data_IF_330766883661
#
_entry.id   IF_330766883661
#
_cell.length_a   1.000
_cell.length_b   1.000
_cell.length_c   1.000
_cell.angle_alpha   90.00
_cell.angle_beta   90.00
_cell.angle_gamma   90.00
#
_symmetry.space_group_name_H-M   'P 1'
#
loop_
_entity.id
_entity.type
_entity.pdbx_description
1 polymer ?
#
# COMPACT_ATOMS: atom_id res chain seq x y z
N UNK A 1 10.70 -6.80 21.08
CA UNK A 1 9.57 -6.98 20.33
C UNK A 1 10.38 -6.72 19.01
N UNK A 2 10.51 -7.65 17.56
CA UNK A 2 11.05 -7.07 16.36
C UNK A 2 10.00 -6.37 15.39
N UNK A 3 10.43 -5.38 14.62
CA UNK A 3 9.98 -4.47 13.64
C UNK A 3 10.55 -4.82 12.18
N UNK A 4 9.59 -5.19 11.52
CA UNK A 4 9.85 -5.81 10.49
C UNK A 4 9.56 -5.07 9.02
N UNK A 5 10.28 -3.89 8.59
CA UNK A 5 9.77 -2.87 7.39
C UNK A 5 9.76 -3.47 6.15
N UNK A 6 8.20 -3.87 5.86
CA UNK A 6 8.37 -4.10 4.37
C UNK A 6 8.51 -3.21 3.18
N UNK A 7 9.58 -3.07 2.62
CA UNK A 7 9.97 -1.48 1.52
C UNK A 7 9.40 -2.07 0.20
N UNK A 8 8.32 -1.37 -0.53
CA UNK A 8 8.08 -2.33 -1.65
C UNK A 8 8.75 -0.76 -2.78
N UNK A 9 9.73 -0.75 -3.58
CA UNK A 9 10.62 -0.34 -3.84
C UNK A 9 10.28 0.03 -5.33
N UNK A 10 10.85 0.61 -5.92
CA UNK A 10 10.74 1.23 -7.29
C UNK A 10 11.67 2.02 -8.44
N UNK A 11 12.31 2.61 -7.38
CA UNK A 11 13.33 4.18 -7.94
C UNK A 11 14.18 4.69 -6.53
N UNK A 12 15.16 5.07 -7.13
CA UNK A 12 15.97 6.25 -5.90
C UNK A 12 16.58 5.26 -5.26
N UNK A 13 17.89 4.13 -5.06
CA UNK A 13 17.90 3.14 -4.28
C UNK A 13 18.99 4.10 -3.17
N UNK A 14 19.61 5.47 -3.34
CA UNK A 14 19.84 6.15 -2.56
C UNK A 14 19.25 6.71 -1.47
N UNK A 15 18.06 6.92 -1.77
CA UNK A 15 16.68 7.75 -0.98
C UNK A 15 16.47 6.07 -0.19
N UNK A 16 16.23 4.84 -0.61
CA UNK A 16 16.30 3.74 0.28
C UNK A 16 17.46 3.78 1.50
N UNK A 17 18.37 3.90 0.59
CA UNK A 17 20.00 3.85 1.59
C UNK A 17 19.54 5.05 3.20
N UNK A 18 18.88 6.34 2.36
CA UNK A 18 18.52 7.35 3.72
C UNK A 18 17.79 6.55 4.81
N UNK A 19 16.83 6.09 4.11
CA UNK A 19 15.74 5.52 5.13
C UNK A 19 15.76 4.56 5.60
N UNK A 20 16.65 3.63 5.52
CA UNK A 20 17.16 2.55 6.16
C UNK A 20 17.91 2.76 7.19
N UNK A 21 18.93 3.85 6.76
CA UNK A 21 19.76 4.30 7.91
C UNK A 21 18.86 5.34 8.97
N UNK A 22 18.02 5.83 8.48
CA UNK A 22 17.04 6.77 9.58
C UNK A 22 16.40 5.81 10.32
N UNK A 23 15.89 4.08 10.50
CA UNK A 23 15.68 3.22 11.08
C UNK A 23 16.30 2.48 11.64
N UNK A 24 17.65 2.07 11.16
CA UNK A 24 18.31 0.75 11.44
C UNK A 24 19.00 0.94 13.32
N UNK A 25 18.31 0.08 13.69
CA UNK A 25 18.63 -0.11 14.92
C UNK A 25 18.56 -1.84 15.04
N UNK A 26 19.09 -2.12 16.51
CA UNK A 26 19.28 -3.42 17.09
C UNK A 26 18.21 -4.15 16.63
N UNK A 27 16.63 -3.97 17.53
CA UNK A 27 15.65 -4.80 16.59
C UNK A 27 14.63 -4.47 15.70
N UNK A 28 15.08 -4.25 14.47
CA UNK A 28 14.84 -3.73 13.15
C UNK A 28 15.15 -4.99 12.13
N UNK A 29 14.41 -5.16 11.28
CA UNK A 29 14.68 -5.61 9.84
C UNK A 29 14.28 -5.05 9.18
N UNK A 30 14.71 -5.49 7.66
CA UNK A 30 14.30 -4.58 6.65
C UNK A 30 14.28 -5.82 5.52
N UNK A 31 12.74 -6.03 5.43
CA UNK A 31 12.22 -6.86 3.87
C UNK A 31 11.79 -6.16 2.91
N UNK A 32 12.93 -6.15 1.65
CA UNK A 32 13.03 -4.93 0.22
C UNK A 32 12.34 -6.22 -0.66
N UNK A 33 11.28 -5.48 -1.54
CA UNK A 33 10.31 -6.12 -2.60
C UNK A 33 11.39 -5.17 -3.48
N UNK A 34 12.03 -5.14 -4.09
CA UNK A 34 12.01 -4.42 -5.69
C UNK A 34 11.10 -4.89 -6.59
N UNK A 35 10.46 -3.50 -7.31
CA UNK A 35 9.24 -4.17 -8.38
C UNK A 35 10.07 -5.24 -9.06
N UNK A 36 9.37 -5.91 -9.66
CA UNK A 36 9.63 -7.06 -10.58
C UNK A 36 10.32 -6.41 -11.97
N UNK A 37 9.80 -5.28 -12.12
CA UNK A 37 10.53 -4.47 -13.41
C UNK A 37 12.05 -3.78 -13.19
N UNK A 38 12.36 -3.94 -11.87
CA UNK A 38 13.83 -2.77 -11.87
C UNK A 38 14.92 -3.99 -11.78
N UNK A 39 16.14 -3.50 -11.75
CA UNK A 39 17.07 -4.70 -11.32
C UNK A 39 17.64 -3.71 -9.87
N UNK A 40 18.09 -5.02 -9.22
CA UNK A 40 17.99 -5.39 -7.60
C UNK A 40 18.92 -4.90 -7.53
N UNK A 41 20.35 -4.74 -8.25
CA UNK A 41 21.73 -4.54 -8.07
C UNK A 41 22.09 -3.28 -7.20
N UNK A 42 21.61 -2.35 -8.21
CA UNK A 42 21.70 -1.28 -7.57
C UNK A 42 21.24 -0.88 -6.22
N UNK A 43 20.10 -1.10 -5.72
CA UNK A 43 19.91 -1.73 -4.45
C UNK A 43 20.56 -2.29 -3.27
N UNK A 44 20.95 -3.34 -3.77
CA UNK A 44 22.12 -4.17 -3.07
C UNK A 44 23.45 -3.55 -2.92
N UNK A 45 23.40 -2.69 -3.85
CA UNK A 45 25.40 -2.30 -3.96
C UNK A 45 25.14 -0.82 -2.39
N UNK A 46 24.12 -0.11 -2.29
CA UNK A 46 24.04 0.56 -1.33
C UNK A 46 23.84 0.46 0.25
N UNK A 47 22.92 -0.87 -0.13
CA UNK A 47 22.80 -1.55 1.41
C UNK A 47 23.65 -2.60 1.88
N UNK A 48 25.04 -2.60 1.26
CA UNK A 48 25.94 -3.92 1.40
C UNK A 48 26.60 -3.91 3.05
N UNK A 49 26.84 -4.59 3.26
CA UNK A 49 27.30 -5.44 4.46
C UNK A 49 26.60 -5.14 5.38
N UNK A 50 24.67 -4.98 5.88
CA UNK A 50 24.38 -4.89 6.71
C UNK A 50 23.65 -6.23 6.71
N UNK A 51 23.52 -6.79 8.15
CA UNK A 51 22.97 -7.63 8.60
C UNK A 51 21.36 -8.21 8.46
N UNK A 52 20.84 -6.85 8.77
CA UNK A 52 19.70 -7.15 9.12
C UNK A 52 18.74 -6.52 7.83
N UNK A 53 19.12 -6.89 6.61
CA UNK A 53 18.50 -6.41 5.28
C UNK A 53 18.35 -7.88 4.58
N UNK A 54 17.04 -7.98 3.97
CA UNK A 54 16.84 -9.25 3.28
C UNK A 54 15.91 -8.69 1.86
N UNK A 55 17.00 -9.16 1.09
CA UNK A 55 16.07 -8.92 -0.19
C UNK A 55 15.18 -10.24 -0.44
N UNK A 56 13.98 -9.46 -1.25
CA UNK A 56 12.48 -10.74 -1.69
C UNK A 56 13.44 -10.96 -2.62
N UNK A 57 13.62 -12.82 -2.64
CA UNK A 57 14.02 -13.29 -3.70
C UNK A 57 13.00 -13.53 -5.19
N UNK A 58 13.99 -13.60 -6.32
CA UNK A 58 12.95 -13.31 -7.26
C UNK A 58 11.65 -14.37 -7.74
N UNK A 59 11.93 -15.38 -7.17
CA UNK A 59 10.44 -16.22 -6.99
C UNK A 59 9.49 -15.28 -6.19
N UNK A 60 9.71 -14.61 -5.62
CA UNK A 60 8.60 -13.91 -4.37
C UNK A 60 8.02 -12.10 -5.39
N UNK A 61 9.02 -11.75 -6.21
CA UNK A 61 9.46 -10.54 -7.02
C UNK A 61 7.82 -10.22 -7.60
N UNK A 62 7.37 -9.09 -7.89
CA UNK A 62 6.18 -8.93 -8.92
C UNK A 62 6.28 -7.53 -8.94
N UNK A 63 5.84 -7.81 -10.42
CA UNK A 63 6.02 -6.23 -11.29
C UNK A 63 4.80 -5.93 -11.43
N UNK A 64 5.06 -4.93 -9.92
CA UNK A 64 4.21 -3.62 -9.77
C UNK A 64 3.55 -2.82 -10.74
N UNK A 65 1.91 -2.53 -11.06
CA UNK A 65 1.35 -1.38 -11.80
C UNK A 65 0.18 -0.63 -10.54
N UNK A 66 0.80 0.63 -10.15
CA UNK A 66 -0.04 1.47 -9.61
C UNK A 66 -1.56 1.53 -9.34
N UNK A 67 -2.10 1.38 -8.29
CA UNK A 67 -3.59 1.10 -8.68
C UNK A 67 -4.13 -0.56 -9.03
N UNK A 68 -3.52 -1.43 -9.08
CA UNK A 68 -3.59 -2.75 -10.01
C UNK A 68 -3.38 -4.00 -8.49
N UNK A 69 -4.37 -5.19 -8.67
CA UNK A 69 -4.04 -5.97 -8.02
C UNK A 69 -2.29 -6.50 -7.63
N UNK A 70 -1.19 -6.18 -8.77
CA UNK A 70 0.16 -6.31 -8.16
C UNK A 70 0.68 -5.81 -6.56
N UNK A 71 0.26 -4.74 -6.54
CA UNK A 71 0.70 -4.22 -5.27
C UNK A 71 -0.09 -5.34 -4.29
N UNK A 72 -0.90 -5.41 -4.34
CA UNK A 72 -1.31 -7.12 -3.38
C UNK A 72 -0.89 -7.89 -3.38
N UNK A 73 -0.61 -8.62 -4.59
CA UNK A 73 0.04 -9.33 -4.92
C UNK A 73 1.51 -10.04 -4.55
N UNK A 74 1.92 -8.37 -4.43
CA UNK A 74 3.72 -8.24 -4.28
C UNK A 74 3.77 -8.73 -2.21
N UNK A 75 2.81 -7.85 -1.77
CA UNK A 75 2.57 -8.15 -0.40
C UNK A 75 2.54 -9.51 0.51
N UNK A 76 1.20 -10.09 -0.17
CA UNK A 76 0.83 -11.46 0.05
C UNK A 76 1.98 -12.07 -0.82
N UNK A 77 2.91 -12.29 -1.78
CA UNK A 77 3.90 -12.72 -1.82
C UNK A 77 5.41 -12.60 -0.58
N UNK A 78 5.05 -11.38 -0.27
CA UNK A 78 6.34 -11.30 0.90
C UNK A 78 5.60 -11.69 1.94
N UNK A 79 4.14 -11.85 2.43
CA UNK A 79 3.80 -12.46 3.67
C UNK A 79 4.29 -13.83 3.90
N UNK A 80 4.12 -14.36 2.31
CA UNK A 80 4.08 -15.90 2.36
C UNK A 80 5.90 -16.41 2.46
N UNK A 81 6.76 -15.28 2.22
CA UNK A 81 7.96 -15.13 1.98
C UNK A 81 8.61 -15.19 4.10
N UNK A 82 8.01 -14.11 4.65
CA UNK A 82 8.09 -14.31 6.15
C UNK A 82 7.47 -15.00 7.22
N UNK A 83 6.20 -15.45 6.29
CA UNK A 83 5.77 -16.79 7.55
C UNK A 83 6.63 -18.43 6.86
N UNK A 84 7.14 -18.40 5.97
CA UNK A 84 8.05 -19.50 5.06
C UNK A 84 9.39 -19.50 6.12
N UNK A 85 9.79 -18.19 6.52
CA UNK A 85 11.28 -18.09 7.26
C UNK A 85 10.66 -17.70 8.85
N UNK A 86 9.91 -17.84 9.27
CA UNK A 86 8.76 -18.26 10.55
C UNK A 86 9.15 -16.16 11.52
N UNK A 87 9.31 -15.26 10.52
CA UNK A 87 9.94 -14.21 11.04
C UNK A 87 8.42 -13.94 12.22
N UNK A 88 9.42 -13.04 13.18
CA UNK A 88 8.34 -12.78 14.72
C UNK A 88 8.37 -11.21 14.11
N UNK A 89 7.48 -10.21 15.24
CA UNK A 89 7.22 -9.58 15.39
C UNK A 89 5.84 -8.61 14.40
N UNK A 90 6.23 -7.09 14.79
CA UNK A 90 5.19 -6.21 13.85
C UNK A 90 5.82 -6.19 12.43
N UNK A 91 5.31 -6.25 11.23
CA UNK A 91 5.38 -6.13 10.40
C UNK A 91 4.88 -4.65 9.10
N UNK A 92 5.48 -3.83 9.07
CA UNK A 92 5.17 -2.54 9.21
C UNK A 92 5.35 -1.90 7.32
N UNK A 93 4.53 -2.27 6.40
CA UNK A 93 4.59 -1.38 5.00
C UNK A 93 5.16 -0.26 4.90
N UNK A 94 6.16 0.18 4.01
CA UNK A 94 6.57 1.54 3.46
C UNK A 94 7.58 1.28 2.43
N UNK A 95 6.94 2.81 1.42
CA UNK A 95 7.81 2.78 0.10
C UNK A 95 9.11 3.46 0.01
N UNK A 96 9.89 3.37 -0.65
CA UNK A 96 11.30 4.24 -0.65
C UNK A 96 10.98 5.85 -0.77
N UNK A 97 9.52 6.02 -0.36
CA UNK A 97 9.34 7.26 -0.80
C UNK A 97 8.48 8.08 0.13
N UNK A 98 8.64 7.00 1.39
CA UNK A 98 8.55 7.05 3.05
C UNK A 98 9.05 7.35 4.02
N UNK A 99 9.38 8.36 5.02
CA UNK A 99 9.87 8.42 5.81
C UNK A 99 9.60 8.85 7.24
N UNK A 100 10.59 8.60 8.72
CA UNK A 100 10.26 8.81 9.36
C UNK A 100 10.00 10.26 10.32
N UNK A 101 9.46 10.34 10.64
CA UNK A 101 8.89 12.02 11.43
C UNK A 101 9.08 11.73 13.05
N UNK A 102 9.62 10.77 13.66
CA UNK A 102 9.72 10.34 14.86
C UNK A 102 11.12 9.63 15.36
N UNK A 103 11.42 9.30 16.60
CA UNK A 103 12.96 9.00 16.16
C UNK A 103 12.90 7.28 16.22
N UNK A 104 13.82 6.83 15.81
CA UNK A 104 13.49 5.24 15.30
C UNK A 104 13.29 4.58 17.03
N UNK A 105 14.28 4.91 18.16
CA UNK A 105 14.19 4.54 19.18
C UNK A 105 12.93 4.81 19.69
N UNK A 106 11.91 5.80 19.12
CA UNK A 106 10.55 6.05 20.29
C UNK A 106 9.72 5.46 19.26
N UNK A 107 9.38 4.83 17.74
CA UNK A 107 9.08 4.19 16.86
C UNK A 107 9.03 2.78 17.58
N UNK A 108 10.18 2.24 17.94
CA UNK A 108 10.79 1.00 18.37
C UNK A 108 9.90 0.89 19.80
N UNK A 109 9.82 1.74 20.95
CA UNK A 109 9.12 1.64 21.40
C UNK A 109 7.47 1.49 21.77
N UNK A 110 7.11 2.54 20.93
CA UNK A 110 5.93 2.73 20.75
C UNK A 110 4.92 1.59 20.20
N UNK A 111 6.04 0.71 19.01
CA UNK A 111 5.29 -0.49 18.54
C UNK A 111 5.68 -1.48 19.86
N UNK A 112 6.47 -1.48 20.54
CA UNK A 112 6.93 -2.70 21.35
C UNK A 112 5.58 -2.84 22.55
N UNK A 113 5.71 -1.51 22.92
CA UNK A 113 4.23 -1.50 23.90
C UNK A 113 3.26 -1.62 23.60
N UNK A 114 2.75 -1.85 22.12
CA UNK A 114 1.46 -2.25 21.63
C UNK A 114 1.64 -3.45 20.66
N UNK A 115 2.07 -4.48 20.82
CA UNK A 115 2.12 -5.87 19.92
C UNK A 115 1.34 -6.55 19.56
N UNK A 116 -0.30 -5.97 19.99
CA UNK A 116 -1.37 -6.70 19.43
C UNK A 116 -1.97 -5.72 18.71
N UNK A 117 -1.45 -4.48 17.99
CA UNK A 117 -2.63 -3.58 17.59
C UNK A 117 -2.10 -4.03 16.28
N UNK A 118 -3.35 -4.16 15.38
CA UNK A 118 -3.24 -3.64 13.85
C UNK A 118 -3.65 -1.84 13.74
N UNK A 119 -2.33 -1.30 13.29
CA UNK A 119 -2.18 -0.19 12.31
C UNK A 119 -2.71 -0.25 11.26
N UNK A 120 -4.16 0.32 10.93
CA UNK A 120 -4.76 0.05 9.64
C UNK A 120 -6.13 0.76 9.65
N UNK A 121 -6.07 1.67 8.83
CA UNK A 121 -7.32 2.08 8.68
C UNK A 121 -8.65 1.14 8.60
N UNK A 122 -9.79 2.14 8.88
CA UNK A 122 -11.14 1.31 8.74
C UNK A 122 -12.28 2.04 8.68
N UNK A 123 -12.48 2.94 7.18
CA UNK A 123 -13.53 3.29 6.79
C UNK A 123 -14.82 2.28 6.49
N UNK A 124 -15.78 2.65 6.94
CA UNK A 124 -16.75 1.72 5.90
C UNK A 124 -17.44 2.04 4.76
N UNK A 125 -17.53 0.94 4.14
CA UNK A 125 -17.99 1.43 2.22
C UNK A 125 -19.37 1.09 2.17
N UNK A 126 -19.99 2.13 2.01
CA UNK A 126 -19.75 3.64 1.03
C UNK A 126 -19.53 4.53 1.99
N UNK A 127 -17.96 4.68 1.99
CA UNK A 127 -17.24 5.65 2.34
C UNK A 127 -18.58 7.50 2.86
N UNK A 128 -18.05 7.88 3.69
CA UNK A 128 -19.08 9.43 3.29
C UNK A 128 -18.71 10.78 1.91
N UNK A 129 -19.73 10.98 2.11
CA UNK A 129 -19.81 12.13 0.81
C UNK A 129 -18.47 12.71 0.58
N UNK A 130 -17.86 12.92 -0.80
CA UNK A 130 -16.80 13.64 -0.82
C UNK A 130 -15.30 12.91 -0.61
N UNK A 131 -15.53 12.06 -0.04
CA UNK A 131 -13.76 10.88 -0.08
C UNK A 131 -13.87 10.17 -0.81
N UNK A 132 -14.19 9.53 -1.45
CA UNK A 132 -14.18 8.06 -2.81
C UNK A 132 -15.52 8.80 -4.02
N UNK A 133 -15.29 10.35 -4.68
CA UNK A 133 -15.53 10.41 -5.73
C UNK A 133 -17.59 10.28 -5.39
N UNK A 134 -18.24 9.82 -6.52
CA UNK A 134 -19.57 9.78 -6.80
C UNK A 134 -20.40 8.87 -6.12
N UNK A 135 -19.71 7.30 -6.27
CA UNK A 135 -20.05 6.21 -5.82
C UNK A 135 -19.68 6.17 -4.70
N UNK A 136 -18.92 7.00 -3.78
CA UNK A 136 -18.56 6.28 -2.56
C UNK A 136 -17.55 5.29 -2.46
N UNK A 137 -16.70 4.97 -3.07
CA UNK A 137 -15.74 3.84 -3.36
C UNK A 137 -16.47 2.67 -4.09
N UNK A 138 -17.72 2.59 -4.23
CA UNK A 138 -18.23 1.59 -4.87
C UNK A 138 -18.25 1.35 -5.88
N UNK A 139 -17.65 1.79 -6.91
CA UNK A 139 -17.61 1.99 -8.18
C UNK A 139 -15.94 0.89 -8.34
N UNK A 140 -15.15 0.84 -7.83
CA UNK A 140 -13.75 0.19 -7.25
C UNK A 140 -14.68 -1.44 -7.09
N UNK A 141 -15.15 -1.60 -6.74
CA UNK A 141 -16.15 -3.40 -6.49
C UNK A 141 -17.01 -3.96 -7.74
N UNK A 142 -17.51 -2.24 -8.15
CA UNK A 142 -18.85 -2.90 -8.98
C UNK A 142 -18.51 -2.78 -10.61
N UNK A 143 -17.50 -2.19 -10.77
CA UNK A 143 -16.91 -2.01 -12.18
C UNK A 143 -15.78 -2.88 -12.80
N UNK A 144 -14.81 -3.17 -13.44
CA UNK A 144 -14.15 -3.55 -13.73
C UNK A 144 -12.91 -3.20 -14.20
N UNK A 145 -12.02 -3.07 -13.13
CA UNK A 145 -10.61 -2.80 -13.50
C UNK A 145 -10.24 -2.90 -14.73
N UNK A 146 -9.33 -2.61 -15.75
CA UNK A 146 -8.35 -3.13 -16.67
C UNK A 146 -7.64 -1.74 -17.06
N UNK A 147 -6.21 -2.97 -17.51
CA UNK A 147 -5.36 -2.35 -17.79
C UNK A 147 -5.21 -1.56 -19.60
N UNK A 148 -5.55 -0.98 -19.51
CA UNK A 148 -6.02 -1.23 -21.84
C UNK A 148 -5.30 0.02 -22.12
N UNK A 149 -4.33 1.06 -21.45
CA UNK A 149 -3.53 1.55 -22.27
C UNK A 149 -2.44 1.23 -21.90
N UNK A 150 -0.64 1.94 -22.51
CA UNK A 150 0.76 1.31 -22.32
C UNK A 150 0.96 2.26 -21.18
N UNK A 151 0.69 3.05 -20.30
CA UNK A 151 0.78 3.55 -19.48
C UNK A 151 0.90 2.67 -18.21
N UNK A 152 1.62 2.68 -17.38
CA UNK A 152 1.85 1.46 -16.20
C UNK A 152 1.08 2.25 -15.00
N UNK A 153 0.29 3.17 -15.21
CA UNK A 153 0.04 4.38 -14.56
C UNK A 153 -2.00 4.29 -13.96
N UNK A 154 -2.35 3.48 -15.77
CA UNK A 154 -3.78 3.85 -15.43
C UNK A 154 -4.83 2.77 -15.56
N UNK A 155 -5.11 2.34 -14.43
CA UNK A 155 -6.16 1.04 -14.26
C UNK A 155 -7.38 1.99 -14.73
N UNK A 156 -8.30 1.21 -16.06
CA UNK A 156 -9.34 2.26 -16.47
C UNK A 156 -10.75 0.92 -15.66
N UNK A 157 -11.50 2.24 -15.16
CA UNK A 157 -12.71 1.29 -14.64
C UNK A 157 -13.66 1.33 -15.83
N UNK A 158 -14.49 0.13 -15.71
CA UNK A 158 -15.39 0.11 -16.97
C UNK A 158 -17.07 -0.48 -15.79
N UNK A 159 -17.73 0.12 -16.29
CA UNK A 159 -19.03 -0.38 -15.73
C UNK A 159 -19.84 -1.96 -16.70
N UNK A 160 -19.87 -2.48 -15.92
CA UNK A 160 -20.89 -3.56 -16.73
C UNK A 160 -22.11 -2.90 -17.59
N UNK A 161 -22.97 -3.70 -18.23
CA UNK A 161 -24.10 -3.73 -19.23
C UNK A 161 -25.13 -2.74 -18.66
N UNK A 162 -25.57 -3.66 -17.40
CA UNK A 162 -26.49 -2.93 -16.96
C UNK A 162 -26.51 -1.98 -15.92
N UNK A 163 -25.11 -1.19 -15.94
CA UNK A 163 -24.99 0.19 -15.26
C UNK A 163 -25.20 1.80 -15.96
N UNK A 164 -26.15 2.33 -15.55
CA UNK A 164 -26.64 3.69 -16.38
C UNK A 164 -25.05 4.12 -16.81
N UNK A 165 -23.71 4.26 -16.18
CA UNK A 165 -22.94 5.31 -16.90
C UNK A 165 -22.01 3.90 -17.87
N UNK A 166 -22.32 3.16 -18.36
CA UNK A 166 -21.87 2.02 -19.72
C UNK A 166 -22.16 2.85 -20.76
N UNK A 167 -23.50 3.24 -20.77
CA UNK A 167 -24.09 4.06 -21.98
C UNK A 167 -23.62 5.48 -22.20
N UNK A 168 -23.15 5.93 -21.68
CA UNK A 168 -22.15 7.50 -21.50
C UNK A 168 -21.11 7.39 -22.60
N UNK A 169 -21.10 7.95 -23.95
CA UNK A 169 -20.28 8.60 -24.68
C UNK A 169 -18.90 8.32 -24.33
N UNK A 170 -18.75 8.66 -23.35
CA UNK A 170 -16.82 8.92 -22.67
C UNK A 170 -16.54 7.11 -22.48
N UNK A 171 -17.59 6.60 -21.59
CA UNK A 171 -17.49 5.00 -21.99
C UNK A 171 -17.64 4.11 -22.84
N UNK A 172 -18.55 4.46 -23.46
CA UNK A 172 -18.58 3.50 -25.15
C UNK A 172 -17.50 3.76 -25.57
N UNK A 173 -16.75 4.77 -26.17
CA UNK A 173 -15.22 5.03 -26.35
C UNK A 173 -14.40 4.41 -25.46
N UNK A 174 -14.43 3.91 -24.50
CA UNK A 174 -13.14 3.09 -23.42
C UNK A 174 -13.41 1.72 -23.79
N UNK A 175 -14.81 1.21 -24.08
CA UNK A 175 -15.31 0.01 -24.37
C UNK A 175 -14.82 -0.65 -25.82
N UNK A 176 -15.23 0.42 -26.76
CA UNK A 176 -14.52 0.08 -27.94
C UNK A 176 -13.04 0.00 -28.07
N UNK A 177 -12.33 1.02 -27.46
CA UNK A 177 -10.90 0.71 -27.51
C UNK A 177 -10.86 -0.89 -26.58
N UNK A 178 -11.64 -1.13 -25.13
CA UNK A 178 -11.20 -1.97 -24.69
C UNK A 178 -11.67 -3.49 -25.68
N UNK A 179 -12.60 -3.65 -26.68
CA UNK A 179 -13.17 -4.65 -27.83
C UNK A 179 -11.78 -4.62 -28.34
N UNK A 180 -11.50 -3.85 -29.26
CA UNK A 180 -10.25 -3.70 -29.71
C UNK A 180 -8.86 -4.47 -29.49
N UNK A 181 -8.71 -4.70 -28.05
CA UNK A 181 -7.67 -4.41 -27.47
C UNK A 181 -7.14 -5.75 -26.81
N UNK A 182 -8.21 -6.22 -26.14
CA UNK A 182 -8.78 -7.01 -25.21
C UNK A 182 -9.91 -7.97 -25.14
N UNK A 183 -10.80 -8.18 -26.55
CA UNK A 183 -11.80 -8.90 -26.63
C UNK A 183 -12.07 -9.69 -25.16
N UNK A 184 -11.33 -10.73 -25.00
CA UNK A 184 -11.86 -11.45 -23.83
C UNK A 184 -12.01 -10.55 -22.42
N UNK A 185 -11.53 -9.45 -22.39
CA UNK A 185 -11.95 -9.25 -21.00
C UNK A 185 -13.38 -8.37 -21.40
N UNK A 186 -13.45 -7.65 -22.58
CA UNK A 186 -14.60 -6.78 -22.77
C UNK A 186 -16.44 -8.25 -22.28
N UNK A 187 -15.93 -9.31 -22.49
CA UNK A 187 -16.68 -10.21 -22.34
C UNK A 187 -17.49 -10.24 -20.58
N UNK A 188 -16.45 -9.70 -20.20
CA UNK A 188 -16.82 -9.88 -18.57
C UNK A 188 -18.00 -8.50 -18.43
N UNK A 189 -17.94 -7.03 -19.21
CA UNK A 189 -19.16 -6.42 -18.75
C UNK A 189 -20.22 -7.04 -19.09
N UNK A 190 -20.57 -8.06 -19.65
CA UNK A 190 -22.18 -8.85 -19.17
C UNK A 190 -22.17 -9.01 -18.26
N UNK A 191 -21.24 -9.26 -16.99
CA UNK A 191 -21.35 -9.91 -15.71
C UNK A 191 -21.43 -9.17 -14.83
N UNK A 192 -22.27 -8.83 -13.58
CA UNK A 192 -22.51 -8.09 -12.68
C UNK A 192 -21.01 -8.85 -11.36
N UNK A 193 -20.42 -7.72 -11.11
CA UNK A 193 -20.06 -7.79 -10.15
C UNK A 193 -20.63 -7.77 -8.80
N UNK A 194 -20.02 -8.89 -7.86
CA UNK A 194 -20.93 -8.53 -6.42
C UNK A 194 -19.39 -9.27 -5.57
N UNK A 195 -19.52 -7.75 -4.65
CA UNK A 195 -18.73 -8.24 -3.45
C UNK A 195 -19.24 -9.57 -2.38
N UNK A 196 -17.75 -10.63 -2.33
CA UNK A 196 -18.55 -11.53 -1.42
C UNK A 196 -19.14 -11.23 -0.51
N UNK A 197 -20.50 -11.74 -0.40
CA UNK A 197 -21.37 -11.94 0.80
C UNK A 197 -20.95 -12.14 1.88
N UNK A 198 -19.53 -12.90 2.13
CA UNK A 198 -19.40 -13.31 3.51
C UNK A 198 -18.77 -12.65 4.15
N UNK A 199 -18.52 -11.15 3.75
CA UNK A 199 -17.06 -9.78 4.56
C UNK A 199 -17.70 -8.88 3.99
N UNK A 200 -17.40 -7.62 4.81
CA UNK A 200 -18.17 -6.49 4.75
C UNK A 200 -17.00 -5.83 4.09
N UNK A 201 -16.90 -4.81 2.88
CA UNK A 201 -16.01 -4.31 2.45
C UNK A 201 -15.49 -2.59 3.65
N UNK A 202 -14.52 -2.67 3.88
CA UNK A 202 -13.65 -1.71 4.30
C UNK A 202 -12.74 -0.68 3.90
N UNK A 203 -12.27 -0.25 3.83
CA UNK A 203 -11.02 0.75 3.18
C UNK A 203 -10.59 1.64 3.73
N UNK A 204 -9.39 1.61 3.43
CA UNK A 204 -8.28 2.31 4.24
C UNK A 204 -7.25 3.25 3.54
N UNK A 205 -6.59 3.56 3.26
CA UNK A 205 -5.03 4.12 3.29
C UNK A 205 -4.41 2.90 3.20
N UNK A 206 -3.32 2.32 1.70
CA UNK A 206 -2.39 1.13 1.67
C UNK A 206 -1.74 0.83 2.98
N UNK A 207 -0.95 1.95 3.67
CA UNK A 207 0.01 1.88 4.70
C UNK A 207 -0.77 1.36 6.27
N UNK A 208 -0.11 -0.09 6.53
CA UNK A 208 -0.13 -0.32 7.79
C UNK A 208 0.59 -1.02 8.28
N UNK A 209 0.41 -1.38 9.64
CA UNK A 209 1.46 -2.02 10.38
C UNK A 209 0.83 -2.97 11.39
N UNK A 210 0.91 -4.43 10.99
CA UNK A 210 0.44 -5.33 11.65
C UNK A 210 1.50 -6.53 12.06
N UNK A 211 0.37 -7.08 13.72
CA UNK A 211 1.31 -8.25 14.37
C UNK A 211 1.39 -9.25 13.40
N UNK A 212 3.06 -10.12 13.01
CA UNK A 212 2.79 -11.51 12.55
C UNK A 212 1.67 -12.38 12.74
N UNK A 213 1.09 -12.24 14.50
CA UNK A 213 -0.17 -13.07 14.13
C UNK A 213 -1.12 -13.01 13.34
N UNK A 214 -1.95 -11.48 13.18
CA UNK A 214 -2.49 -11.00 11.90
C UNK A 214 -2.44 -11.36 10.41
N UNK A 215 -0.96 -11.34 10.20
CA UNK A 215 -0.70 -11.55 9.28
C UNK A 215 -0.60 -13.10 8.81
N UNK A 216 -0.40 -13.91 9.84
CA UNK A 216 -1.09 -15.54 9.16
C UNK A 216 -2.49 -15.66 9.33
N UNK A 217 -3.28 -15.00 10.30
CA UNK A 217 -4.68 -14.95 10.06
C UNK A 217 -4.98 -14.92 9.03
N UNK A 218 -4.24 -13.32 8.11
CA UNK A 218 -4.92 -12.87 6.84
C UNK A 218 -4.80 -13.92 5.95
N UNK A 219 -3.57 -14.79 5.48
CA UNK A 219 -2.87 -16.04 5.21
C UNK A 219 -4.10 -17.26 4.79
N UNK A 220 -4.93 -17.45 6.28
CA UNK A 220 -5.49 -18.37 6.80
C UNK A 220 -6.76 -17.93 5.89
N UNK A 221 -7.40 -17.03 6.08
CA UNK A 221 -8.36 -16.15 5.44
C UNK A 221 -8.56 -16.56 3.96
N UNK A 222 -7.72 -15.97 2.99
CA UNK A 222 -7.36 -16.14 1.85
C UNK A 222 -7.53 -18.23 1.50
N UNK A 223 -6.66 -18.37 2.76
CA UNK A 223 -7.11 -20.13 2.13
C UNK A 223 -8.18 -20.71 2.30
N UNK A 224 -9.32 -20.05 3.19
CA UNK A 224 -10.20 -20.50 3.56
C UNK A 224 -11.10 -20.04 2.31
N UNK A 225 -10.90 -18.81 1.92
CA UNK A 225 -11.43 -18.12 0.66
C UNK A 225 -10.83 -18.05 -0.51
N UNK A 226 -10.74 -18.88 -1.32
CA UNK A 226 -9.99 -18.68 -2.38
C UNK A 226 -10.75 -18.31 -3.55
N UNK A 227 -12.27 -17.71 -3.63
CA UNK A 227 -12.66 -16.66 -4.53
C UNK A 227 -12.15 -15.35 -4.30
N UNK A 228 -11.87 -14.49 -3.34
CA UNK A 228 -11.61 -13.65 -2.57
C UNK A 228 -10.52 -12.67 -4.06
N UNK A 229 -9.40 -13.26 -3.72
CA UNK A 229 -8.20 -13.03 -4.84
C UNK A 229 -8.72 -12.87 -6.04
N UNK A 230 -9.30 -13.42 -6.90
CA UNK A 230 -9.96 -13.81 -8.01
C UNK A 230 -10.90 -12.82 -8.67
N UNK A 231 -12.06 -12.36 -7.80
CA UNK A 231 -12.31 -11.04 -7.32
C UNK A 231 -12.03 -9.48 -7.39
N UNK A 232 -10.81 -9.73 -6.51
CA UNK A 232 -9.77 -8.89 -6.01
C UNK A 232 -8.82 -8.47 -7.89
N UNK A 233 -8.94 -9.18 -8.36
CA UNK A 233 -7.71 -9.42 -9.34
C UNK A 233 -8.81 -7.87 -10.39
N UNK A 234 -9.67 -7.95 -10.48
CA UNK A 234 -10.47 -6.39 -11.33
C UNK A 234 -10.50 -5.61 -10.74
N UNK A 235 -10.05 -5.38 -9.52
CA UNK A 235 -10.38 -4.09 -8.41
C UNK A 235 -9.33 -2.53 -9.14
N UNK A 236 -10.09 -1.79 -8.65
CA UNK A 236 -9.26 -0.74 -8.79
C UNK A 236 -8.69 0.36 -7.61
N UNK A 237 -7.39 0.23 -7.48
CA UNK A 237 -6.92 0.24 -6.13
C UNK A 237 -6.94 -0.29 -4.86
N UNK A 238 -6.86 -1.85 -5.23
CA UNK A 238 -7.71 -2.42 -4.39
C UNK A 238 -7.07 -2.52 -3.15
N UNK A 239 -5.38 -2.00 -3.27
CA UNK A 239 -4.58 -2.04 -2.33
C UNK A 239 -5.47 -1.21 -0.61
N UNK A 240 -6.08 -0.37 -1.31
CA UNK A 240 -7.10 0.48 -0.36
C UNK A 240 -8.28 -0.34 0.32
N UNK A 241 -8.53 -1.52 -0.09
CA UNK A 241 -9.63 -2.13 0.57
C UNK A 241 -9.59 -3.60 0.57
N UNK A 242 -8.38 -4.55 -0.06
CA UNK A 242 -8.47 -5.84 0.31
C UNK A 242 -7.84 -6.12 1.66
N UNK A 243 -6.77 -5.79 2.11
CA UNK A 243 -6.55 -5.97 3.34
C UNK A 243 -7.36 -5.93 4.78
N UNK A 244 -8.14 -4.19 4.65
CA UNK A 244 -8.80 -3.83 5.39
C UNK A 244 -9.91 -4.26 5.49
N UNK A 245 -10.93 -4.65 4.50
CA UNK A 245 -11.96 -5.88 4.61
C UNK A 245 -11.68 -6.89 5.79
N UNK A 246 -10.47 -7.68 5.32
CA UNK A 246 -9.82 -8.86 5.77
C UNK A 246 -9.90 -8.54 7.09
N UNK A 247 -9.08 -7.70 7.84
CA UNK A 247 -8.47 -7.43 9.02
C UNK A 247 -10.19 -6.58 9.86
N UNK A 248 -10.51 -6.45 9.12
CA UNK A 248 -12.28 -6.10 9.96
C UNK A 248 -12.85 -6.99 10.24
N UNK A 249 -13.19 -7.97 9.16
CA UNK A 249 -14.16 -9.02 9.74
C UNK A 249 -13.41 -10.26 10.54
N UNK A 250 -11.73 -10.20 10.45
CA UNK A 250 -10.99 -10.90 11.91
C UNK A 250 -11.06 -10.19 13.09
N UNK A 251 -11.35 -8.72 13.31
CA UNK A 251 -10.69 -8.34 14.27
C UNK A 251 -11.41 -7.18 14.91
N UNK A 252 -11.91 -7.57 16.24
CA UNK A 252 -12.80 -6.43 16.76
C UNK A 252 -12.09 -5.34 17.13
N UNK A 253 -12.66 -4.24 17.30
CA UNK A 253 -12.71 -2.74 16.96
C UNK A 253 -11.10 -2.03 17.90
N UNK A 254 -11.30 -3.04 19.02
CA UNK A 254 -10.16 -2.24 20.21
C UNK A 254 -9.43 -2.71 19.54
N UNK A 255 -8.58 -3.90 18.89
CA UNK A 255 -7.48 -4.44 18.18
C UNK A 255 -6.89 -3.85 16.66
N UNK A 256 -7.77 -2.37 16.78
CA UNK A 256 -7.32 -1.68 15.48
C UNK A 256 -7.07 -0.51 15.55
N UNK A 257 -6.47 0.30 15.26
CA UNK A 257 -6.06 1.41 15.19
C UNK A 257 -5.97 2.04 13.93
N UNK A 258 -5.76 3.76 13.46
CA UNK A 258 -5.74 3.93 12.74
C UNK A 258 -4.41 4.08 12.15
N UNK A 259 -4.34 4.11 10.37
CA UNK A 259 -2.38 3.76 9.81
C UNK A 259 -1.51 5.06 10.78
N UNK A 260 -0.43 4.64 11.20
CA UNK A 260 0.81 5.33 11.13
C UNK A 260 1.50 6.47 10.29
N UNK A 261 0.90 6.33 9.42
CA UNK A 261 1.11 7.30 8.21
C UNK A 261 0.20 8.29 8.11
N UNK A 262 1.00 9.22 8.11
CA UNK A 262 0.84 10.87 7.53
C UNK A 262 1.03 10.62 6.10
N UNK A 263 -0.17 10.86 4.94
CA UNK A 263 -0.05 11.61 3.41
C UNK A 263 -1.16 13.02 3.91
N UNK A 264 -0.34 13.88 3.20
CA UNK A 264 -1.20 15.19 2.68
C UNK A 264 -1.95 15.24 1.38
N UNK A 265 -3.47 14.67 1.15
CA UNK A 265 -3.89 15.05 0.24
C UNK A 265 -4.67 16.18 -0.06
N UNK A 266 -4.75 16.80 0.57
CA UNK A 266 -5.76 18.28 0.86
C UNK A 266 -5.39 19.55 -0.14
N UNK A 267 -3.64 19.68 0.17
CA UNK A 267 -2.83 21.08 -0.49
C UNK A 267 -3.43 21.20 -1.82
N UNK A 268 -3.77 22.45 -2.15
CA UNK A 268 -3.89 23.35 -3.48
C UNK A 268 -2.99 23.69 -4.20
N UNK A 269 -3.02 23.60 -5.39
CA UNK A 269 -1.86 23.82 -6.42
C UNK A 269 -0.76 23.07 -6.36
N UNK A 270 -0.69 21.85 -6.09
CA UNK A 270 0.58 21.06 -6.08
C UNK A 270 0.16 19.42 -6.52
N UNK A 271 0.75 18.58 -7.14
CA UNK A 271 0.77 17.61 -7.41
C UNK A 271 0.52 16.34 -6.17
N UNK A 272 -0.94 15.50 -5.79
CA UNK A 272 -1.31 14.81 -4.87
C UNK A 272 -0.82 13.35 -5.34
N UNK A 273 -0.77 12.62 -4.05
CA UNK A 273 0.18 13.57 -2.60
C UNK A 273 1.01 14.51 -2.70
N UNK A 274 1.28 15.08 -1.60
CA UNK A 274 2.00 16.08 -1.69
C UNK A 274 3.16 15.50 -1.58
N UNK A 275 4.37 15.97 -2.20
CA UNK A 275 5.29 15.70 -2.50
C UNK A 275 6.49 16.69 -1.28
N UNK A 276 6.82 16.74 -0.23
CA UNK A 276 7.35 17.53 1.36
C UNK A 276 8.43 18.04 0.65
N UNK A 277 8.87 19.05 1.33
CA UNK A 277 9.61 20.53 0.93
C UNK A 277 10.13 20.78 2.22
N UNK A 278 11.62 21.21 2.13
CA UNK A 278 11.98 21.76 3.86
C UNK A 278 11.00 22.92 4.82
N UNK A 279 10.46 23.51 3.50
CA UNK A 279 9.21 24.36 4.26
C UNK A 279 7.98 23.93 4.92
N UNK A 280 7.90 22.26 4.98
CA UNK A 280 6.75 21.75 4.78
C UNK A 280 7.08 20.87 6.72
N UNK A 281 8.60 20.99 7.12
CA UNK A 281 9.28 20.58 8.69
C UNK A 281 8.11 20.89 9.44
N UNK A 282 7.52 22.21 9.49
CA UNK A 282 6.80 22.46 11.02
C UNK A 282 5.33 21.75 10.78
N UNK A 283 4.46 21.33 9.51
CA UNK A 283 3.78 20.66 9.02
C UNK A 283 3.93 19.36 9.69
N UNK A 284 5.10 18.42 9.07
CA UNK A 284 5.29 16.79 9.62
C UNK A 284 5.62 17.36 11.44
N UNK A 285 6.33 17.98 12.32
CA UNK A 285 6.60 18.05 13.27
C UNK A 285 5.11 18.07 14.34
N UNK A 286 4.28 18.10 13.66
CA UNK A 286 2.84 18.86 14.42
C UNK A 286 2.01 17.25 14.31
N UNK A 287 2.58 16.42 13.46
CA UNK A 287 1.67 14.95 13.28
C UNK A 287 1.88 14.62 15.04
N UNK A 288 1.47 14.01 15.49
CA UNK A 288 1.83 13.67 17.22
C UNK A 288 1.09 12.27 17.16
N UNK A 289 0.01 11.72 16.42
CA UNK A 289 -0.18 10.41 16.48
C UNK A 289 0.10 9.70 15.00
N UNK A 290 1.21 10.28 14.28
CA UNK A 290 1.75 9.72 13.23
C UNK A 290 3.31 9.20 13.35
N UNK A 291 3.90 8.48 13.06
CA UNK A 291 5.40 7.99 13.33
C UNK A 291 5.83 8.21 11.57
N UNK A 292 5.49 8.20 10.48
CA UNK A 292 5.72 8.28 9.41
C UNK A 292 5.23 9.32 8.36
N UNK A 293 5.85 9.82 7.54
CA UNK A 293 5.28 10.73 6.64
C UNK A 293 5.20 10.59 5.39
N UNK A 294 4.89 10.63 3.99
CA UNK A 294 4.95 10.28 3.31
C UNK A 294 4.16 11.82 1.92
N UNK A 295 4.94 12.30 0.79
CA UNK A 295 5.96 11.53 -0.12
C UNK A 295 7.34 12.46 -0.21
N UNK A 296 8.33 11.71 -0.02
CA UNK A 296 9.61 12.41 -0.19
C UNK A 296 10.35 11.93 -1.73
N UNK A 297 11.09 13.24 -1.99
CA UNK A 297 11.84 12.62 -3.36
C UNK A 297 13.02 13.14 -3.22
N UNK A 298 14.33 12.97 -2.88
CA UNK A 298 15.74 13.67 -3.20
C UNK A 298 15.92 14.06 -4.61
N UNK A 299 15.43 13.89 -5.47
CA UNK A 299 15.51 14.74 -7.28
C UNK A 299 14.51 15.86 -6.66
N UNK A 300 13.53 16.35 -5.46
CA UNK A 300 12.78 17.26 -5.72
C UNK A 300 13.51 17.81 -4.42
N UNK A 301 14.07 17.59 -3.18
CA UNK A 301 14.38 18.46 -2.03
C UNK A 301 14.40 17.37 -1.09
N UNK A 302 16.33 17.32 -1.06
CA UNK A 302 17.19 16.16 -0.29
C UNK A 302 17.42 16.94 1.31
N UNK A 303 16.98 18.46 1.63
CA UNK A 303 17.28 19.19 2.37
C UNK A 303 16.52 18.44 3.39
N UNK A 304 15.02 18.81 3.06
CA UNK A 304 14.02 18.10 4.07
C UNK A 304 14.28 16.30 4.99
N UNK A 305 15.34 15.80 4.07
CA UNK A 305 15.52 14.55 5.08
C UNK A 305 16.58 14.85 5.64
N UNK A 306 17.88 15.34 5.27
CA UNK A 306 18.20 15.87 6.40
C UNK A 306 17.75 16.84 7.44
N UNK A 307 17.45 17.72 7.34
CA UNK A 307 16.20 18.38 8.73
C UNK A 307 15.65 17.48 9.29
N UNK A 308 14.70 16.12 9.35
CA UNK A 308 14.31 15.52 9.84
C UNK A 308 15.47 14.29 10.71
N UNK A 309 16.42 13.78 9.94
CA UNK A 309 17.11 13.34 10.73
C UNK A 309 17.84 14.44 11.84
N UNK A 310 17.90 15.38 11.59
CA UNK A 310 18.45 16.26 12.67
C UNK A 310 17.74 16.99 13.76
N UNK A 311 16.70 16.41 13.30
CA UNK A 311 15.40 17.04 14.54
C UNK A 311 14.86 15.35 15.30
N UNK A 312 15.30 14.33 14.43
CA UNK A 312 14.77 12.70 15.11
C UNK A 312 15.54 12.05 15.32
N UNK A 313 16.74 12.29 14.98
CA UNK A 313 17.96 11.37 15.59
C UNK A 313 18.61 11.78 16.54
N UNK A 314 18.09 12.91 17.42
CA UNK A 314 19.06 13.43 18.56
C UNK A 314 18.03 12.63 19.68
#
# INVERSE_FOLDING_TARGET
>A
MIINYLLLVHKNPKQVEKLVNALDQEQVNFFIHVDGRKEIEPYQAVLKERKNIYFIPESFRVSVTWGNFSVVDAMINVMHFLKQNEVEGTVMVLSGQCYPIKNSKEIVRFLTNNPDINYIDRFEMPTEEGIWGKYRGMDRLEFYGFKIYGSDRVITKFPHVYHKDFYTLYNLKKVAKLVSVKPKLALKLFTKRKFPKYIEPYGGELWWALPMSTILEILSFLDKHPDYIPYHKDTVSVSEIFFHSIVHSLFPEEKCKPSLMYTNWKRKNCTLPVTFAKDDLDELMQQDDKLFARKFDIEYDDEILQLLDDKVLV
#
